data_IF_709563792027
#
_entry.id   IF_709563792027
#
_cell.length_a   1.000
_cell.length_b   1.000
_cell.length_c   1.000
_cell.angle_alpha   90.00
_cell.angle_beta   90.00
_cell.angle_gamma   90.00
#
_symmetry.space_group_name_H-M   'P 1'
#
loop_
_entity.id
_entity.type
_entity.pdbx_description
1 polymer ?
#
# COMPACT_ATOMS: atom_id res chain seq x y z
N UNK A 1 7.79 26.90 40.84
CA UNK A 1 8.66 25.64 40.30
C UNK A 1 7.80 24.85 39.31
N UNK A 2 6.12 23.82 40.48
CA UNK A 2 5.54 23.45 40.03
C UNK A 2 4.78 23.30 38.60
N UNK A 3 4.28 24.72 38.34
CA UNK A 3 3.55 25.31 36.70
C UNK A 3 4.43 24.90 35.48
N UNK A 4 5.95 24.55 35.36
CA UNK A 4 6.79 24.61 34.62
C UNK A 4 7.07 23.15 34.48
N UNK A 5 6.95 21.78 35.34
CA UNK A 5 6.50 20.60 35.20
C UNK A 5 5.68 20.19 34.12
N UNK A 6 4.32 21.15 34.81
CA UNK A 6 3.23 20.29 34.01
C UNK A 6 3.32 20.92 32.18
N UNK A 7 3.79 21.96 32.61
CA UNK A 7 3.55 22.13 30.62
C UNK A 7 4.57 21.17 29.96
N UNK A 8 5.82 20.98 30.53
CA UNK A 8 6.63 20.25 29.66
C UNK A 8 6.37 18.71 29.42
N UNK A 9 5.17 18.00 30.65
CA UNK A 9 4.59 16.46 30.49
C UNK A 9 3.79 16.68 29.03
N UNK A 10 2.75 17.93 28.92
CA UNK A 10 1.49 18.00 28.21
C UNK A 10 3.12 18.16 26.83
N UNK A 11 3.51 18.96 26.82
CA UNK A 11 4.43 18.98 25.40
C UNK A 11 5.07 17.83 25.01
N UNK A 12 5.56 17.15 25.85
CA UNK A 12 5.79 15.57 25.10
C UNK A 12 4.67 14.82 25.20
N UNK A 13 3.48 14.80 26.23
CA UNK A 13 2.59 13.51 25.89
C UNK A 13 2.17 13.71 24.04
N UNK A 14 1.92 15.18 23.97
CA UNK A 14 1.43 16.28 22.82
C UNK A 14 2.31 15.58 21.50
N UNK A 15 3.57 15.76 21.71
CA UNK A 15 4.41 15.40 20.66
C UNK A 15 4.50 14.07 20.31
N UNK A 16 4.21 13.10 21.52
CA UNK A 16 4.14 11.57 21.14
C UNK A 16 3.10 10.97 20.79
N UNK A 17 1.95 11.98 20.61
CA UNK A 17 0.49 12.12 20.45
C UNK A 17 0.55 12.48 19.19
N UNK A 18 1.09 13.44 18.11
CA UNK A 18 1.49 14.11 17.36
C UNK A 18 2.41 12.72 16.00
N UNK A 19 3.82 12.46 16.67
CA UNK A 19 4.16 11.63 16.57
C UNK A 19 3.95 10.39 15.60
N UNK A 20 2.81 9.59 16.55
CA UNK A 20 1.92 8.71 16.31
C UNK A 20 0.75 8.40 14.65
N UNK A 21 0.44 9.87 15.07
CA UNK A 21 -0.92 9.98 13.87
C UNK A 21 -0.16 10.46 12.29
N UNK A 22 1.26 10.42 12.79
CA UNK A 22 1.72 10.83 10.88
C UNK A 22 2.10 9.31 10.40
N UNK A 23 2.15 8.32 10.70
CA UNK A 23 2.91 6.94 10.40
C UNK A 23 1.66 5.89 9.96
N UNK A 24 1.02 6.95 9.09
CA UNK A 24 -0.11 5.47 8.49
C UNK A 24 0.95 5.76 6.94
N UNK A 25 1.37 4.65 6.52
CA UNK A 25 2.40 4.15 5.15
C UNK A 25 1.36 4.44 3.96
N UNK A 26 1.42 5.42 3.05
CA UNK A 26 0.89 6.19 2.22
C UNK A 26 0.54 5.21 0.76
N UNK A 27 -0.80 4.70 0.67
CA UNK A 27 -0.72 4.02 -0.01
C UNK A 27 -0.80 4.67 -1.08
N UNK A 28 -0.13 3.62 -2.21
CA UNK A 28 0.64 4.73 -3.86
C UNK A 28 -0.64 4.10 -4.95
N UNK A 29 -0.39 3.06 -4.79
CA UNK A 29 -1.72 2.26 -6.29
C UNK A 29 -2.42 1.60 -5.26
N UNK A 30 -3.60 0.92 -5.81
CA UNK A 30 -4.07 -0.40 -5.60
C UNK A 30 -4.94 -1.05 -7.38
N UNK A 31 -4.74 -2.50 -6.83
CA UNK A 31 -5.94 -3.55 -8.30
C UNK A 31 -6.37 -3.98 -7.39
N UNK A 32 -7.73 -3.69 -8.07
CA UNK A 32 -8.74 -4.89 -7.50
C UNK A 32 -9.48 -5.40 -8.83
N UNK A 33 -9.44 -6.97 -8.29
CA UNK A 33 -10.11 -7.78 -9.44
C UNK A 33 -11.54 -7.89 -9.18
N UNK A 34 -12.31 -7.54 -10.28
CA UNK A 34 -13.67 -7.58 -10.58
C UNK A 34 -14.10 -8.60 -10.86
N UNK A 35 -15.55 -8.79 -10.82
CA UNK A 35 -16.23 -9.97 -12.13
C UNK A 35 -15.93 -10.38 -13.41
N UNK A 36 -16.59 -8.91 -13.78
CA UNK A 36 -15.62 -8.36 -14.77
C UNK A 36 -14.49 -7.39 -15.46
N UNK A 37 -14.11 -6.46 -14.54
CA UNK A 37 -12.74 -5.81 -14.94
C UNK A 37 -12.08 -6.05 -14.08
N UNK A 38 -10.46 -5.61 -14.08
CA UNK A 38 -9.52 -4.98 -13.44
C UNK A 38 -9.48 -3.77 -13.29
N UNK A 39 -9.92 -2.92 -11.77
CA UNK A 39 -9.55 -1.78 -11.32
C UNK A 39 -8.15 -1.21 -11.15
N UNK A 40 -7.60 -0.55 -11.46
CA UNK A 40 -6.54 -0.16 -11.33
C UNK A 40 -6.18 1.69 -10.58
N UNK A 41 -6.28 1.58 -9.51
CA UNK A 41 -6.89 2.80 -9.00
C UNK A 41 -4.66 3.70 -8.59
N UNK A 42 -4.66 5.07 -8.53
CA UNK A 42 -3.39 5.16 -8.12
C UNK A 42 -2.36 5.44 -9.81
N UNK A 43 -1.02 6.03 -9.27
CA UNK A 43 0.00 5.74 -10.39
C UNK A 43 1.00 4.75 -10.07
N UNK A 44 1.18 3.81 -10.88
CA UNK A 44 2.25 2.50 -10.31
C UNK A 44 3.50 2.87 -11.27
N UNK A 45 4.71 2.78 -10.03
CA UNK A 45 5.63 3.52 -10.76
C UNK A 45 6.29 2.56 -11.62
N UNK A 46 6.96 3.07 -12.58
CA UNK A 46 7.40 2.70 -13.94
C UNK A 46 6.68 1.51 -15.52
N UNK A 47 5.11 1.88 -14.85
CA UNK A 47 3.94 0.83 -15.39
C UNK A 47 2.87 2.20 -15.83
N UNK A 48 2.58 1.76 -16.97
CA UNK A 48 0.75 2.17 -17.26
C UNK A 48 -0.34 1.44 -16.68
N UNK A 49 -1.41 1.94 -16.61
CA UNK A 49 -2.44 1.29 -15.46
C UNK A 49 -3.17 -0.06 -16.62
N UNK A 50 -2.78 0.67 -18.03
CA UNK A 50 -3.09 -0.44 -19.04
C UNK A 50 -2.64 -2.12 -19.19
N UNK A 51 -1.19 -1.71 -19.18
CA UNK A 51 -0.05 -2.45 -18.91
C UNK A 51 -0.23 -3.50 -17.51
N UNK A 52 -0.69 -3.08 -16.19
CA UNK A 52 -1.13 -4.10 -15.06
C UNK A 52 -1.96 -4.40 -15.02
N UNK A 53 -3.55 -4.06 -15.76
CA UNK A 53 -4.96 -4.67 -16.12
C UNK A 53 -4.42 -5.68 -16.87
N UNK A 54 -3.48 -5.54 -18.08
CA UNK A 54 -3.31 -7.04 -18.77
C UNK A 54 -2.69 -8.28 -18.54
N UNK A 55 -1.86 -7.53 -17.32
CA UNK A 55 -0.81 -8.43 -16.74
C UNK A 55 -1.98 -9.53 -15.52
N UNK A 56 -2.48 -8.47 -14.73
CA UNK A 56 -3.34 -8.94 -13.25
C UNK A 56 -4.64 -9.96 -14.57
N UNK A 57 -4.95 -9.37 -15.38
CA UNK A 57 -6.36 -10.09 -16.54
C UNK A 57 -5.82 -11.68 -16.61
N UNK A 58 -4.43 -11.61 -17.12
CA UNK A 58 -3.24 -12.63 -17.91
C UNK A 58 -3.59 -13.73 -16.55
N UNK A 59 -3.04 -13.39 -15.38
CA UNK A 59 -2.73 -14.08 -14.17
C UNK A 59 -4.15 -14.77 -13.62
N UNK A 60 -4.88 -14.53 -14.29
CA UNK A 60 -6.85 -15.14 -14.06
C UNK A 60 -6.37 -15.15 -12.16
N UNK A 61 -6.35 -14.19 -11.41
CA UNK A 61 -6.39 -13.92 -10.30
C UNK A 61 -8.00 -14.33 -9.95
N UNK A 62 -8.26 -14.63 -8.43
CA UNK A 62 -9.78 -15.12 -7.97
C UNK A 62 -10.56 -13.74 -8.38
N UNK A 63 -11.37 -13.25 -8.47
CA UNK A 63 -12.68 -12.45 -8.00
C UNK A 63 -12.65 -11.84 -6.36
N UNK A 64 -12.05 -10.41 -6.56
CA UNK A 64 -12.19 -10.13 -4.90
C UNK A 64 -10.51 -9.77 -4.49
N UNK A 65 -9.27 -10.78 -6.00
CA UNK A 65 -8.27 -10.43 -5.84
C UNK A 65 -7.73 -8.78 -5.54
N UNK A 66 -7.31 -8.08 -4.56
CA UNK A 66 -6.84 -7.25 -3.89
C UNK A 66 -5.04 -7.38 -4.34
N UNK A 67 -4.12 -6.12 -4.30
CA UNK A 67 -3.26 -6.08 -4.81
C UNK A 67 -2.67 -4.17 -4.29
N UNK A 68 -1.81 -4.15 -3.03
CA UNK A 68 -1.62 -2.70 -2.60
C UNK A 68 -0.17 -2.50 -2.92
N UNK A 69 -0.07 -1.36 -3.41
CA UNK A 69 1.29 -0.90 -3.17
C UNK A 69 1.44 0.34 -1.73
N UNK A 70 1.97 -0.12 -0.84
CA UNK A 70 2.34 1.13 0.48
C UNK A 70 3.57 1.34 0.22
N UNK A 71 3.69 3.00 -0.12
CA UNK A 71 5.13 3.20 0.58
C UNK A 71 5.57 2.90 1.35
N UNK A 72 7.01 2.73 1.48
CA UNK A 72 7.57 2.20 2.54
C UNK A 72 9.51 2.84 2.43
N UNK A 73 9.39 3.87 2.94
CA UNK A 73 11.19 4.92 2.82
C UNK A 73 10.80 4.83 1.14
N UNK A 74 12.21 4.95 0.78
CA UNK A 74 12.36 5.26 -0.86
C UNK A 74 11.70 4.22 -2.00
N UNK A 75 11.21 3.33 -1.13
CA UNK A 75 10.52 2.19 -2.14
C UNK A 75 9.21 2.05 -1.51
N UNK A 76 8.49 1.02 -2.71
CA UNK A 76 7.53 0.98 -2.37
C UNK A 76 6.66 -0.98 -1.93
N UNK A 77 6.29 -1.53 -1.03
CA UNK A 77 5.81 -2.84 -0.42
C UNK A 77 4.80 -3.15 -0.75
N UNK A 78 4.66 -4.38 -1.71
CA UNK A 78 3.11 -4.79 -2.43
C UNK A 78 2.70 -5.96 -1.12
N UNK A 79 1.19 -5.34 -0.97
CA UNK A 79 0.08 -6.56 0.06
C UNK A 79 -0.61 -7.02 -1.16
N UNK A 80 -0.68 -8.22 -0.73
CA UNK A 80 -1.71 -8.97 -1.55
C UNK A 80 -2.45 -9.83 -0.37
N UNK A 81 -3.89 -9.81 -1.26
CA UNK A 81 -4.88 -10.45 -0.58
C UNK A 81 -4.67 -12.12 -0.25
N UNK A 82 -5.34 -12.72 0.92
CA UNK A 82 -4.92 -13.87 1.52
C UNK A 82 -5.47 -15.07 -0.24
N UNK A 83 -6.46 -14.52 -0.92
CA UNK A 83 -6.38 -15.63 -1.89
C UNK A 83 -5.88 -15.55 -3.14
N UNK A 84 -4.85 -14.82 -3.09
CA UNK A 84 -3.34 -14.80 -4.27
C UNK A 84 -2.22 -15.80 -3.89
N UNK A 85 -2.58 -16.38 -4.79
CA UNK A 85 -1.44 -18.05 -4.48
C UNK A 85 -0.04 -17.49 -4.67
N UNK A 86 1.01 -18.01 -4.13
CA UNK A 86 2.41 -17.97 -3.19
C UNK A 86 3.01 -17.27 -5.09
N UNK A 87 2.69 -17.71 -6.21
CA UNK A 87 3.37 -18.13 -7.44
C UNK A 87 3.27 -16.34 -7.91
N UNK A 88 1.74 -16.22 -8.03
CA UNK A 88 0.93 -15.17 -8.77
C UNK A 88 1.46 -13.98 -8.12
N UNK A 89 1.97 -14.09 -6.50
CA UNK A 89 2.67 -12.84 -5.63
C UNK A 89 4.01 -12.99 -6.28
N UNK A 90 4.33 -13.58 -6.50
CA UNK A 90 6.30 -13.97 -6.73
C UNK A 90 6.07 -12.64 -8.66
N UNK A 91 5.50 -13.39 -9.17
CA UNK A 91 5.11 -12.99 -10.66
C UNK A 91 4.62 -11.70 -10.68
N UNK A 92 3.48 -10.96 -9.54
CA UNK A 92 3.49 -9.37 -9.64
C UNK A 92 4.45 -8.57 -9.06
N UNK A 93 5.22 -9.79 -8.19
CA UNK A 93 6.67 -8.52 -7.25
C UNK A 93 7.61 -8.65 -8.45
N UNK A 94 8.00 -9.78 -9.42
CA UNK A 94 8.74 -9.25 -10.53
C UNK A 94 8.35 -8.40 -11.69
N UNK A 95 6.77 -8.11 -12.15
CA UNK A 95 6.40 -7.52 -13.29
C UNK A 95 6.37 -6.04 -12.66
N UNK A 96 5.74 -5.76 -11.51
CA UNK A 96 5.92 -4.52 -10.44
C UNK A 96 7.39 -3.74 -10.27
N UNK A 97 7.39 -4.68 -9.06
CA UNK A 97 8.67 -4.40 -8.79
C UNK A 97 10.40 -4.23 -9.46
N UNK A 98 10.46 -4.18 -10.26
CA UNK A 98 11.46 -4.78 -11.29
C UNK A 98 11.77 -2.83 -11.36
#
# INVERSE_FOLDING_TARGET
MFRNIIILVFLVAAAGLVLSWVRRPKRLFEVRVGEDDVLVLGPIPNRSQAEVRAFVQELRLPVGARIVGTERGTAYRLEFSPTVRQDDRDRVREFIGG
#
